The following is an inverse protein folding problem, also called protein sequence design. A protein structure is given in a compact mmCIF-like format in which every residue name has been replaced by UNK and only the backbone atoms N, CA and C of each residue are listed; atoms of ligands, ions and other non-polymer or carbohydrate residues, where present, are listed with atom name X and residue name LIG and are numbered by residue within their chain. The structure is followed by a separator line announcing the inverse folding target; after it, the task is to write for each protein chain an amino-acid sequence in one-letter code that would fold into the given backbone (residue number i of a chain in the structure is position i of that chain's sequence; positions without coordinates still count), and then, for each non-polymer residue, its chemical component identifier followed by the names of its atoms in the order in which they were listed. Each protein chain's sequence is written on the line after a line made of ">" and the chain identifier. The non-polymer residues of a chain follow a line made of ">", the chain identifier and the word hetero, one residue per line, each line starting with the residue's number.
data_IF_498856853683
#
_entry.id   IF_498856853683
#
_cell.length_a   1.000
_cell.length_b   1.000
_cell.length_c   1.000
_cell.angle_alpha   90.00
_cell.angle_beta   90.00
_cell.angle_gamma   90.00
#
_symmetry.space_group_name_H-M   'P 1'
#
loop_
_entity.id
_entity.type
_entity.pdbx_description
1 polymer ?
#
# COMPACT_ATOMS: atom_id res chain seq x y z
N UNK A 1 7.00 8.90 8.74
CA UNK A 1 5.89 8.83 8.09
C UNK A 1 4.73 9.78 7.69
N UNK A 2 4.39 9.94 6.57
CA UNK A 2 3.84 10.87 6.36
C UNK A 2 1.93 11.00 6.30
N UNK A 3 1.08 10.75 7.17
CA UNK A 3 -0.01 11.10 7.49
C UNK A 3 -0.67 11.45 6.38
N UNK A 4 -0.53 12.95 5.68
CA UNK A 4 -1.11 13.43 4.79
C UNK A 4 -1.17 12.47 3.33
N UNK A 5 -0.25 12.22 3.11
CA UNK A 5 0.08 11.03 1.87
C UNK A 5 -0.65 9.95 2.37
N UNK A 6 -0.90 9.31 3.53
CA UNK A 6 -1.81 8.17 4.22
C UNK A 6 -3.66 8.51 3.62
N UNK A 7 -3.50 9.67 4.12
CA UNK A 7 -5.18 10.07 4.25
C UNK A 7 -5.81 10.21 2.83
N UNK A 8 -5.01 10.55 2.22
CA UNK A 8 -5.16 10.61 0.48
C UNK A 8 -5.27 9.53 -0.37
N UNK A 9 -4.35 8.98 0.15
CA UNK A 9 -4.31 7.04 -0.34
C UNK A 9 -5.70 6.63 0.01
N UNK A 10 -6.07 6.50 1.34
CA UNK A 10 -6.91 5.35 2.04
C UNK A 10 -8.89 6.51 1.60
N UNK A 11 -8.38 7.64 1.44
CA UNK A 11 -9.55 8.49 0.52
C UNK A 11 -10.40 7.66 -0.66
N UNK A 12 -9.28 7.27 -1.60
CA UNK A 12 -9.69 6.68 -2.64
C UNK A 12 -10.05 5.13 -2.53
N UNK A 13 -10.40 4.86 -1.11
CA UNK A 13 -10.89 3.74 -1.02
C UNK A 13 -10.24 1.94 -1.60
N UNK A 14 -9.01 2.25 -1.44
CA UNK A 14 -8.72 1.10 -2.44
C UNK A 14 -8.60 0.14 -1.39
N UNK A 15 -8.23 -1.26 -2.07
CA UNK A 15 -8.34 -2.48 -1.92
C UNK A 15 -6.59 -2.62 -1.97
N UNK A 16 -5.83 -2.11 -2.76
CA UNK A 16 -4.43 -2.00 -2.88
C UNK A 16 -3.60 -0.78 -3.41
N UNK A 17 -2.64 -0.44 -2.57
CA UNK A 17 -1.77 0.57 -3.02
C UNK A 17 -0.26 0.01 -3.21
N UNK A 18 -0.48 0.48 -4.43
CA UNK A 18 1.37 0.13 -5.36
C UNK A 18 2.31 0.92 -4.70
N UNK A 19 3.13 0.27 -4.77
CA UNK A 19 4.77 1.49 -4.58
C UNK A 19 5.73 0.17 -5.16
N UNK A 20 6.88 1.02 -5.77
CA UNK A 20 8.06 0.57 -5.65
C UNK A 20 9.54 0.85 -5.55
N UNK A 21 9.32 1.23 -4.23
CA UNK A 21 10.25 1.93 -3.90
C UNK A 21 10.09 1.54 -2.35
N UNK A 22 11.13 0.54 -2.08
CA UNK A 22 11.04 -0.14 -0.31
C UNK A 22 10.92 0.99 0.70
N UNK A 23 11.40 1.83 0.41
CA UNK A 23 11.17 3.15 1.73
C UNK A 23 9.82 3.15 1.63
N UNK A 24 9.06 3.68 0.58
CA UNK A 24 7.49 3.74 0.16
C UNK A 24 6.81 2.82 0.84
N UNK A 25 6.98 1.35 0.43
CA UNK A 25 6.28 0.58 1.19
C UNK A 25 6.36 0.19 2.31
N UNK A 26 7.18 0.52 3.05
CA UNK A 26 7.36 0.38 4.57
C UNK A 26 6.51 1.59 4.85
N UNK A 27 6.61 2.58 3.95
CA UNK A 27 6.25 4.12 4.69
C UNK A 27 4.70 3.87 4.75
N UNK A 28 3.74 3.26 3.70
CA UNK A 28 3.13 3.42 3.46
C UNK A 28 1.83 2.13 4.60
N UNK A 29 2.82 1.57 4.67
CA UNK A 29 2.61 -0.07 5.11
C UNK A 29 2.38 0.20 7.24
N UNK A 30 3.25 1.16 7.13
CA UNK A 30 3.26 1.36 8.92
C UNK A 30 1.85 2.55 8.79
N UNK A 31 1.77 3.21 7.89
CA UNK A 31 0.87 4.29 7.56
C UNK A 31 -1.02 3.74 8.02
N UNK A 32 -0.72 2.50 6.75
CA UNK A 32 -2.16 1.83 6.75
C UNK A 32 -2.23 0.98 8.40
N UNK A 33 -1.19 0.41 8.71
CA UNK A 33 -1.61 -0.11 10.33
C UNK A 33 -2.02 1.17 11.23
N UNK A 34 -1.47 2.02 11.19
CA UNK A 34 -1.70 3.36 12.24
C UNK A 34 -2.83 3.67 12.01
N UNK A 35 -3.45 3.21 11.01
CA UNK A 35 -5.01 4.11 10.76
C UNK A 35 -6.02 2.62 10.74
N UNK A 36 -5.64 1.64 11.76
CA UNK A 36 -5.98 0.26 11.73
C UNK A 36 -7.14 -0.12 10.88
N UNK A 37 -6.30 0.10 9.21
CA UNK A 37 -6.92 -0.63 8.15
C UNK A 37 -5.91 -1.22 7.31
N UNK A 38 -4.85 -2.43 8.34
CA UNK A 38 -4.29 -3.30 7.68
C UNK A 38 -4.84 -4.49 7.32
N UNK A 39 -6.13 -4.81 7.66
CA UNK A 39 -7.01 -5.95 7.07
C UNK A 39 -7.68 -5.77 5.88
N UNK A 40 -7.75 -4.44 5.78
CA UNK A 40 -8.70 -4.18 4.57
C UNK A 40 -7.59 -3.40 3.57
N UNK A 41 -6.37 -2.46 3.31
CA UNK A 41 -5.89 -2.33 2.10
C UNK A 41 -4.48 -2.80 2.71
N UNK A 42 -3.86 -3.70 1.34
CA UNK A 42 -2.72 -4.41 0.96
C UNK A 42 -2.12 -3.16 0.35
N UNK A 43 -0.54 -3.31 0.88
CA UNK A 43 0.32 -2.73 0.37
C UNK A 43 1.50 -3.11 -0.57
N UNK A 44 1.23 -3.30 -1.88
CA UNK A 44 2.59 -4.48 -3.00
C UNK A 44 3.31 -3.53 -3.42
N UNK A 45 4.24 -4.53 -4.11
CA UNK A 45 5.14 -4.16 -4.97
C UNK A 45 4.32 -4.15 -6.67
N UNK A 46 5.17 -3.53 -7.27
CA UNK A 46 4.47 -3.44 -8.68
C UNK A 46 4.80 -4.28 -9.40
N UNK A 47 6.15 -5.21 -8.82
CA UNK A 47 6.63 -6.38 -9.53
C UNK A 47 5.65 -6.97 -9.00
N UNK A 48 5.54 -7.47 -7.62
CA UNK A 48 4.75 -8.57 -6.92
C UNK A 48 3.34 -8.37 -7.68
N UNK A 49 2.31 -7.47 -8.15
CA UNK A 49 1.33 -7.72 -8.55
C UNK A 49 1.70 -7.80 -10.02
N UNK A 50 2.70 -7.85 -11.31
CA UNK A 50 2.72 -8.45 -12.23
C UNK A 50 2.97 -9.68 -11.96
N UNK A 51 3.71 -10.14 -11.00
CA UNK A 51 4.15 -11.45 -11.58
C UNK A 51 2.47 -12.23 -10.69
N UNK A 52 2.00 -11.79 -10.16
CA UNK A 52 0.69 -12.57 -9.48
C UNK A 52 -0.18 -12.52 -10.62
N UNK A 53 -0.11 -11.56 -11.46
CA UNK A 53 -0.84 -11.24 -12.52
C UNK A 53 -0.63 -12.61 -13.69
N UNK A 54 0.51 -12.69 -13.79
CA UNK A 54 1.15 -13.79 -15.13
C UNK A 54 1.12 -14.61 -14.36
N UNK A 55 0.97 -15.32 -13.19
CA UNK A 55 1.05 -16.51 -12.51
C UNK A 55 2.26 -17.36 -12.67
N UNK A 56 3.25 -16.33 -12.13
CA UNK A 56 4.56 -16.28 -12.22
C UNK A 56 4.95 -16.21 -10.06
#
# INVERSE_FOLDING_TARGET
>A
INIERIEEALETQPQVIAAGCPFCMTMLSDGVKLKDKDQEVRVLDIAEITARANGL
#
